data_IF_551879537429
#
_entry.id   IF_551879537429
#
_cell.length_a   1.000
_cell.length_b   1.000
_cell.length_c   1.000
_cell.angle_alpha   90.00
_cell.angle_beta   90.00
_cell.angle_gamma   90.00
#
_symmetry.space_group_name_H-M   'P 1'
#
loop_
_entity.id
_entity.type
_entity.pdbx_description
1 polymer ?
#
# COMPACT_ATOMS: atom_id res chain seq x y z
N UNK A 1 -0.84 -0.09 -14.82
CA UNK A 1 -0.36 -1.07 -13.63
C UNK A 1 -0.09 -2.73 -13.81
N UNK A 2 1.35 -2.75 -14.87
CA UNK A 2 2.03 -4.31 -15.61
C UNK A 2 2.02 -5.56 -14.43
N UNK A 3 2.99 -4.64 -13.55
CA UNK A 3 3.93 -5.78 -12.40
C UNK A 3 3.13 -5.37 -10.81
N UNK A 4 2.40 -6.09 -10.64
CA UNK A 4 1.96 -6.55 -8.80
C UNK A 4 2.69 -6.98 -8.45
N UNK A 5 3.38 -6.72 -7.20
CA UNK A 5 4.36 -7.70 -6.15
C UNK A 5 3.32 -7.69 -4.93
N UNK A 6 3.08 -9.33 -4.82
CA UNK A 6 2.03 -9.55 -3.84
C UNK A 6 2.58 -10.20 -2.17
N UNK A 7 3.65 -9.76 -1.51
CA UNK A 7 3.64 -10.56 -0.50
C UNK A 7 2.59 -11.43 0.11
N UNK A 8 3.20 -12.62 0.57
CA UNK A 8 2.42 -13.88 1.13
C UNK A 8 3.18 -14.64 2.22
N UNK A 9 2.75 -14.57 3.19
CA UNK A 9 2.77 -15.75 4.85
C UNK A 9 1.94 -16.69 4.85
N UNK A 10 0.80 -16.85 4.17
CA UNK A 10 -0.09 -17.52 3.58
C UNK A 10 -1.56 -17.49 4.60
N UNK A 11 -1.38 -16.00 5.55
CA UNK A 11 -1.85 -15.42 6.11
C UNK A 11 -3.56 -14.79 5.62
N UNK A 12 -4.98 -15.16 6.76
CA UNK A 12 -5.89 -14.70 5.99
C UNK A 12 -5.89 -12.82 5.03
N UNK A 13 -4.69 -12.16 6.11
CA UNK A 13 -4.68 -10.82 5.37
C UNK A 13 -3.80 -10.89 3.74
N UNK A 14 -3.08 -11.80 4.05
CA UNK A 14 -2.61 -11.89 2.90
C UNK A 14 -3.18 -12.34 1.49
N UNK A 15 -4.24 -13.30 1.97
CA UNK A 15 -5.05 -13.87 0.87
C UNK A 15 -6.19 -12.93 0.43
N UNK A 16 -6.33 -11.79 1.56
CA UNK A 16 -7.16 -10.70 0.66
C UNK A 16 -6.37 -9.91 -0.11
N UNK A 17 -5.68 -9.53 -0.01
CA UNK A 17 -4.43 -8.52 -0.38
C UNK A 17 -4.66 -9.20 -2.33
N UNK A 18 -3.81 -10.65 -2.18
CA UNK A 18 -4.21 -11.29 -3.37
C UNK A 18 -5.57 -11.20 -4.37
N UNK A 19 -6.83 -11.46 -3.32
CA UNK A 19 -7.93 -11.20 -4.10
C UNK A 19 -7.75 -9.69 -5.15
N UNK A 20 -7.30 -9.01 -4.33
CA UNK A 20 -7.23 -7.41 -4.71
C UNK A 20 -6.42 -7.35 -5.74
N UNK A 21 -5.18 -7.61 -5.40
CA UNK A 21 -3.82 -8.14 -6.83
C UNK A 21 -4.40 -8.60 -7.85
N UNK A 22 -5.85 -9.04 -7.78
CA UNK A 22 -6.10 -10.01 -9.17
C UNK A 22 -6.78 -9.61 -9.54
N UNK A 23 -7.84 -8.98 -9.01
CA UNK A 23 -8.88 -7.50 -9.64
C UNK A 23 -8.02 -6.78 -10.02
N UNK A 24 -7.08 -6.03 -9.61
CA UNK A 24 -6.25 -5.24 -10.26
C UNK A 24 -5.47 -5.58 -11.44
N UNK A 25 -4.79 -6.24 -11.40
CA UNK A 25 -4.10 -7.40 -12.64
C UNK A 25 -5.19 -7.40 -13.69
N UNK A 26 -6.25 -8.09 -13.54
CA UNK A 26 -7.34 -8.14 -14.66
C UNK A 26 -7.58 -6.67 -15.14
N UNK A 27 -8.08 -5.91 -14.98
CA UNK A 27 -8.68 -4.48 -14.99
C UNK A 27 -7.32 -3.96 -15.75
N UNK A 28 -6.15 -4.62 -15.48
CA UNK A 28 -4.45 -3.49 -16.28
C UNK A 28 -4.27 -4.42 -16.70
N UNK A 29 -4.48 -5.10 -17.56
CA UNK A 29 -3.86 -6.51 -18.17
C UNK A 29 -2.06 -6.60 -17.41
N UNK A 30 -2.19 -6.81 -15.92
CA UNK A 30 -1.32 -7.11 -15.35
C UNK A 30 -1.06 -8.12 -15.07
N UNK A 31 0.52 -8.64 -14.41
CA UNK A 31 1.27 -9.57 -14.28
C UNK A 31 1.28 -9.69 -12.39
N UNK A 32 1.20 -11.05 -11.59
CA UNK A 32 1.10 -10.79 -10.21
C UNK A 32 2.60 -11.40 -10.01
N UNK A 33 3.21 -11.44 -8.91
CA UNK A 33 4.45 -11.84 -8.49
C UNK A 33 3.94 -12.57 -7.30
N UNK A 34 3.91 -13.47 -7.08
CA UNK A 34 3.92 -13.62 -5.42
C UNK A 34 5.16 -14.06 -4.96
N UNK A 35 5.45 -13.50 -3.65
CA UNK A 35 6.43 -13.30 -2.63
C UNK A 35 6.41 -14.04 -1.59
N UNK A 36 7.26 -15.25 -1.18
CA UNK A 36 7.26 -15.68 0.04
C UNK A 36 8.60 -15.34 0.33
N UNK A 37 8.78 -15.07 1.86
CA UNK A 37 9.86 -15.21 3.00
C UNK A 37 10.28 -16.13 3.62
N UNK A 38 11.48 -16.81 3.18
CA UNK A 38 11.91 -18.09 4.53
C UNK A 38 12.75 -17.15 5.32
N UNK A 39 12.32 -16.77 6.97
CA UNK A 39 13.24 -16.44 7.51
C UNK A 39 14.03 -17.12 8.09
N UNK A 40 15.32 -17.72 8.15
CA UNK A 40 16.01 -18.86 8.76
C UNK A 40 16.37 -18.07 10.31
N UNK A 41 16.82 -18.86 10.66
CA UNK A 41 17.75 -18.64 12.16
C UNK A 41 18.74 -18.26 11.91
N UNK A 42 19.34 -17.42 12.43
CA UNK A 42 21.11 -17.09 11.66
C UNK A 42 21.95 -17.71 11.97
N UNK A 43 21.97 -19.05 12.76
CA UNK A 43 22.54 -20.38 12.64
C UNK A 43 22.80 -21.09 11.46
N UNK A 44 21.32 -20.67 10.80
CA UNK A 44 21.12 -21.76 9.58
C UNK A 44 21.55 -20.78 8.22
N UNK A 45 21.86 -20.13 8.51
CA UNK A 45 22.36 -18.49 7.38
C UNK A 45 23.72 -18.85 7.35
N UNK A 46 24.38 -18.92 7.94
CA UNK A 46 25.91 -19.03 7.85
C UNK A 46 26.40 -20.47 6.95
N UNK A 47 25.49 -21.46 7.25
CA UNK A 47 25.42 -22.79 6.45
C UNK A 47 24.96 -22.86 4.88
N UNK A 48 24.30 -21.85 4.70
CA UNK A 48 24.03 -21.64 3.38
C UNK A 48 25.08 -21.45 2.51
N UNK A 49 25.36 -20.47 3.29
CA UNK A 49 26.78 -19.67 2.75
C UNK A 49 27.88 -20.21 2.54
N UNK A 50 27.96 -21.34 3.05
CA UNK A 50 29.11 -22.15 2.97
C UNK A 50 28.62 -23.25 1.99
N UNK A 51 27.48 -23.71 1.45
CA UNK A 51 27.27 -24.58 0.24
C UNK A 51 26.50 -25.58 0.85
N UNK A 52 26.12 -26.07 1.98
CA UNK A 52 25.77 -27.00 2.71
C UNK A 52 24.10 -27.08 2.77
N UNK A 53 23.73 -28.11 2.27
CA UNK A 53 22.01 -28.14 2.02
C UNK A 53 21.73 -28.68 3.24
N UNK A 54 21.28 -27.82 4.28
CA UNK A 54 20.68 -28.39 5.66
C UNK A 54 19.36 -28.80 5.40
N UNK A 55 18.99 -30.64 5.39
CA UNK A 55 17.32 -30.94 5.04
C UNK A 55 16.28 -30.65 5.52
N UNK A 56 16.32 -29.46 6.88
CA UNK A 56 15.15 -28.93 7.26
C UNK A 56 15.36 -27.88 6.85
N UNK A 57 16.38 -27.06 5.96
CA UNK A 57 15.88 -25.88 5.01
C UNK A 57 15.21 -26.28 3.73
N UNK A 58 15.64 -27.64 3.04
CA UNK A 58 15.20 -28.66 2.12
C UNK A 58 13.72 -28.64 2.47
N UNK A 59 13.03 -29.23 3.58
CA UNK A 59 11.53 -29.26 4.20
C UNK A 59 10.80 -27.89 3.91
N UNK A 60 11.43 -27.11 4.72
CA UNK A 60 10.59 -25.63 4.84
C UNK A 60 10.35 -25.15 3.11
N UNK A 61 11.45 -24.86 2.21
CA UNK A 61 11.16 -24.49 0.88
C UNK A 61 10.39 -25.15 0.55
N UNK A 62 10.31 -26.57 0.53
CA UNK A 62 9.31 -27.36 -0.48
C UNK A 62 7.61 -27.20 0.16
N UNK A 63 7.53 -27.12 1.70
CA UNK A 63 6.74 -26.88 1.91
C UNK A 63 6.06 -25.38 1.78
N UNK A 64 6.71 -24.28 1.14
CA UNK A 64 6.20 -23.52 0.98
C UNK A 64 6.34 -23.29 -0.67
N UNK A 65 6.90 -24.13 -1.40
CA UNK A 65 6.58 -24.21 -2.58
C UNK A 65 5.31 -24.81 -3.12
N UNK A 66 5.00 -26.48 -1.92
CA UNK A 66 3.83 -26.72 -2.30
C UNK A 66 2.42 -25.40 -2.01
N UNK A 67 2.70 -24.56 -1.01
CA UNK A 67 1.94 -23.83 -0.22
C UNK A 67 1.34 -22.97 -1.85
N UNK A 68 2.81 -22.10 -1.95
CA UNK A 68 2.86 -21.49 -3.34
C UNK A 68 1.91 -21.63 -4.61
N UNK A 69 2.32 -23.07 -5.17
CA UNK A 69 1.48 -23.94 -5.80
C UNK A 69 -0.06 -24.20 -5.71
N UNK A 70 -0.93 -24.33 -4.24
CA UNK A 70 -1.45 -24.12 -4.33
C UNK A 70 -2.38 -23.05 -4.49
N UNK A 71 -1.32 -21.82 -4.05
CA UNK A 71 -2.56 -20.84 -3.88
C UNK A 71 -2.64 -20.20 -5.72
N UNK A 72 -1.61 -20.42 -6.51
CA UNK A 72 -1.35 -20.07 -7.99
C UNK A 72 -2.72 -21.04 -8.82
N UNK A 73 -3.23 -21.79 -8.34
CA UNK A 73 -4.11 -22.55 -8.59
C UNK A 73 -5.67 -22.08 -8.19
N UNK A 74 -5.57 -21.47 -7.47
CA UNK A 74 -7.01 -20.48 -6.86
C UNK A 74 -7.12 -19.38 -8.18
N UNK A 75 -8.90 -19.85 -7.88
CA UNK A 75 -9.90 -19.33 -8.91
C UNK A 75 -9.45 -17.69 -8.98
N UNK A 76 -9.41 -17.00 -7.96
CA UNK A 76 -9.11 -15.47 -8.34
C UNK A 76 -8.10 -14.86 -9.59
N UNK A 77 -7.25 -15.76 -9.80
CA UNK A 77 -5.88 -15.92 -10.66
C UNK A 77 -5.87 -16.41 -11.78
N UNK A 78 -7.44 -16.69 -12.61
CA UNK A 78 -7.36 -17.51 -13.26
C UNK A 78 -7.40 -16.39 -14.44
N UNK A 79 -6.91 -17.27 -15.50
CA UNK A 79 -6.54 -15.89 -17.04
C UNK A 79 -4.95 -14.86 -16.43
N UNK A 80 -4.61 -14.91 -15.52
CA UNK A 80 -3.30 -13.92 -14.91
C UNK A 80 -2.32 -14.72 -15.45
N UNK A 81 -1.20 -13.74 -15.69
CA UNK A 81 -0.10 -13.99 -15.52
C UNK A 81 0.75 -14.14 -13.89
N UNK A 82 0.88 -15.32 -13.19
CA UNK A 82 1.64 -15.33 -12.01
C UNK A 82 2.65 -16.03 -11.52
N UNK A 83 3.57 -15.31 -11.43
CA UNK A 83 4.96 -16.18 -11.05
C UNK A 83 4.98 -15.73 -10.29
N UNK A 84 5.80 -17.03 -9.08
CA UNK A 84 6.12 -16.93 -7.52
C UNK A 84 7.79 -17.06 -7.30
N UNK A 85 8.09 -16.60 -6.53
CA UNK A 85 9.18 -16.02 -5.70
C UNK A 85 9.39 -16.76 -4.19
N UNK A 86 10.67 -17.17 -3.78
CA UNK A 86 10.87 -17.34 -2.53
C UNK A 86 12.28 -16.90 -2.50
N UNK A 87 12.39 -16.28 -1.12
CA UNK A 87 13.79 -15.54 -0.76
C UNK A 87 14.03 -15.78 0.61
N UNK A 88 15.18 -16.09 0.80
CA UNK A 88 16.17 -16.48 2.04
C UNK A 88 16.45 -15.31 2.68
N UNK A 89 15.67 -14.36 2.92
CA UNK A 89 16.29 -12.64 3.31
C UNK A 89 15.03 -12.55 4.57
N UNK A 90 15.00 -11.10 5.18
CA UNK A 90 14.26 -10.71 5.85
C UNK A 90 12.99 -10.21 5.08
N UNK A 91 11.80 -10.14 5.61
CA UNK A 91 10.79 -9.81 4.87
C UNK A 91 10.69 -8.61 4.47
N UNK A 92 10.83 -7.58 4.71
CA UNK A 92 11.27 -6.56 4.78
C UNK A 92 12.40 -6.47 3.22
N UNK A 93 13.48 -6.76 3.66
CA UNK A 93 14.63 -6.84 2.56
C UNK A 93 14.42 -6.93 1.63
N UNK A 94 13.70 -8.01 1.58
CA UNK A 94 13.47 -9.19 0.10
C UNK A 94 12.04 -8.64 -0.49
N UNK A 95 11.26 -7.74 0.20
CA UNK A 95 10.42 -7.19 -0.74
C UNK A 95 10.99 -5.81 -1.09
N UNK A 96 11.62 -5.16 -0.48
CA UNK A 96 12.47 -4.52 -1.29
C UNK A 96 13.41 -4.40 -2.46
N UNK A 97 13.50 -5.64 -2.41
CA UNK A 97 14.65 -5.75 -3.17
C UNK A 97 14.27 -6.84 -4.14
N UNK A 98 13.18 -7.38 -4.35
CA UNK A 98 11.89 -8.05 -5.24
C UNK A 98 11.67 -6.93 -6.26
N UNK A 99 11.02 -5.89 -5.80
CA UNK A 99 9.98 -5.15 -6.41
C UNK A 99 10.79 -4.13 -6.74
N UNK A 100 12.44 -3.99 -6.74
CA UNK A 100 12.83 -2.62 -7.36
C UNK A 100 13.46 -3.91 -8.16
N UNK A 101 14.02 -4.93 -8.14
CA UNK A 101 14.90 -6.04 -9.27
C UNK A 101 13.77 -6.06 -10.53
N UNK A 102 12.55 -5.88 -10.54
CA UNK A 102 11.59 -6.62 -11.33
C UNK A 102 10.77 -5.60 -11.53
N UNK A 103 11.43 -4.30 -11.42
CA UNK A 103 10.24 -3.04 -11.54
C UNK A 103 8.71 -3.25 -11.17
N UNK A 104 8.58 -3.27 -10.19
CA UNK A 104 7.29 -3.41 -9.90
C UNK A 104 6.73 -2.12 -9.67
N UNK A 105 5.28 -1.97 -10.16
CA UNK A 105 4.16 -1.03 -9.96
C UNK A 105 3.53 -0.67 -9.10
N UNK A 106 3.21 -1.53 -8.11
CA UNK A 106 2.53 -2.06 -6.98
C UNK A 106 2.76 -2.87 -6.16
N UNK A 107 2.82 -2.84 -5.00
CA UNK A 107 3.02 -3.85 -3.81
C UNK A 107 1.59 -3.46 -3.21
N UNK A 108 1.10 -4.76 -3.13
CA UNK A 108 -0.17 -5.31 -2.63
C UNK A 108 0.09 -6.53 -1.11
N UNK A 109 -0.13 -5.81 -0.21
CA UNK A 109 -0.08 -6.36 1.00
C UNK A 109 -1.08 -6.58 2.14
N UNK A 110 -1.69 -7.54 3.24
CA UNK A 110 -1.93 -7.67 3.80
C UNK A 110 -1.72 -6.82 5.38
N UNK A 111 -2.67 -5.57 6.06
CA UNK A 111 -2.16 -5.39 6.87
C UNK A 111 -1.26 -6.38 8.12
N UNK A 112 -1.76 -7.76 8.26
CA UNK A 112 -1.43 -8.17 9.59
C UNK A 112 -0.92 -9.41 8.85
N UNK A 113 0.27 -10.39 9.34
CA UNK A 113 0.80 -11.42 9.26
C UNK A 113 0.21 -12.45 9.98
N UNK A 114 0.69 -13.88 9.38
CA UNK A 114 0.76 -15.27 10.51
C UNK A 114 0.54 -14.92 12.11
N UNK A 115 0.95 -14.34 13.01
CA UNK A 115 1.46 -13.96 14.15
C UNK A 115 0.12 -12.86 14.67
N UNK A 116 -1.03 -13.27 13.77
CA UNK A 116 -2.25 -12.15 14.50
C UNK A 116 -2.62 -11.87 15.93
N UNK A 117 -1.42 -11.01 16.40
CA UNK A 117 -2.15 -9.95 17.30
C UNK A 117 -3.33 -9.26 16.98
N UNK A 118 -4.36 -9.65 17.78
CA UNK A 118 -5.91 -8.85 17.38
C UNK A 118 -5.96 -7.81 17.51
N UNK A 119 -5.16 -7.07 17.75
CA UNK A 119 -4.98 -5.19 18.28
C UNK A 119 -5.01 -4.28 16.95
N UNK A 120 -5.15 -3.27 17.18
CA UNK A 120 -5.41 -2.47 15.90
C UNK A 120 -4.37 -1.75 15.13
N UNK A 121 -3.17 -2.41 15.03
CA UNK A 121 -2.21 -1.89 14.52
C UNK A 121 -1.26 -2.75 13.51
N UNK A 122 -0.82 -2.36 12.45
CA UNK A 122 -0.66 -2.91 11.16
C UNK A 122 1.11 -3.75 11.53
N UNK A 123 0.62 -5.25 10.81
CA UNK A 123 2.22 -5.34 11.27
C UNK A 123 3.50 -5.20 10.84
N UNK A 124 4.62 -5.29 11.82
CA UNK A 124 6.10 -4.92 11.67
C UNK A 124 6.31 -5.08 10.28
N UNK A 125 6.75 -5.64 9.00
CA UNK A 125 7.51 -6.03 7.75
C UNK A 125 5.81 -4.50 7.05
N UNK A 126 4.77 -4.93 7.03
CA UNK A 126 4.02 -3.78 6.39
C UNK A 126 4.45 -2.24 6.65
N UNK A 127 4.11 -2.21 7.88
CA UNK A 127 4.64 -0.68 8.32
C UNK A 127 6.21 -0.02 7.84
N UNK A 128 6.88 -1.02 8.12
CA UNK A 128 8.83 -0.93 7.31
C UNK A 128 8.13 -0.79 5.50
N UNK A 129 7.48 -1.37 5.08
CA UNK A 129 7.29 -1.62 3.87
C UNK A 129 6.61 0.02 3.13
N UNK A 130 5.38 -0.11 3.87
CA UNK A 130 4.75 1.26 4.04
C UNK A 130 5.60 3.04 3.88
N UNK A 131 6.73 2.87 5.29
CA UNK A 131 7.11 3.57 5.34
C UNK A 131 8.73 4.06 4.45
N UNK A 132 9.13 2.29 3.88
CA UNK A 132 10.69 2.84 2.93
C UNK A 132 9.99 2.89 1.87
N UNK A 133 8.86 2.37 1.14
CA UNK A 133 8.81 1.90 -0.48
C UNK A 133 8.80 3.02 -1.48
N UNK A 134 9.17 3.04 -2.87
CA UNK A 134 9.31 3.79 -3.38
C UNK A 134 8.16 3.74 -4.35
N UNK A 135 8.10 2.49 -4.49
CA UNK A 135 6.61 1.84 -4.96
C UNK A 135 5.32 1.90 -4.70
N UNK A 136 4.12 2.30 -5.00
CA UNK A 136 3.27 2.41 -3.98
C UNK A 136 2.73 1.92 -3.43
N UNK A 137 2.26 1.23 -2.16
CA UNK A 137 2.00 0.13 -1.09
C UNK A 137 0.28 0.39 -0.73
N UNK A 138 -0.36 -0.84 -1.50
CA UNK A 138 -1.55 -0.75 -0.79
C UNK A 138 -2.17 -1.66 0.08
N UNK A 139 -2.31 -1.07 1.30
CA UNK A 139 -2.79 -2.25 2.26
C UNK A 139 -4.02 -2.92 2.41
N UNK A 140 -4.85 -3.86 2.59
CA UNK A 140 -6.01 -4.85 2.59
C UNK A 140 -6.21 -5.01 3.85
N UNK A 141 -6.97 -4.66 4.58
CA UNK A 141 -7.55 -4.96 5.89
C UNK A 141 -8.15 -6.34 6.26
N UNK A 142 -9.23 -6.96 5.29
CA UNK A 142 -10.18 -7.38 4.99
C UNK A 142 -10.62 -8.14 3.86
N UNK A 143 -11.73 -9.00 3.53
CA UNK A 143 -11.78 -9.51 2.22
C UNK A 143 -12.66 -7.95 1.74
N UNK A 144 -12.36 -7.87 0.69
CA UNK A 144 -13.06 -6.65 -0.09
C UNK A 144 -13.81 -7.14 -1.26
N UNK A 145 -14.10 -7.90 -1.08
CA UNK A 145 -15.07 -8.89 -1.89
C UNK A 145 -14.72 -8.77 -3.73
N UNK A 146 -15.89 -7.38 -4.10
CA UNK A 146 -15.05 -7.00 -5.02
C UNK A 146 -14.52 -5.33 -4.78
N UNK A 147 -13.35 -5.41 -6.07
CA UNK A 147 -12.60 -4.29 -5.50
C UNK A 147 -12.86 -3.44 -6.60
N UNK A 148 -13.98 -2.33 -6.33
CA UNK A 148 -14.08 -1.20 -6.77
C UNK A 148 -13.98 0.14 -6.43
N UNK A 149 -13.16 1.06 -7.04
CA UNK A 149 -12.59 2.30 -6.91
C UNK A 149 -13.41 3.50 -7.41
N UNK A 150 -14.38 3.96 -7.10
CA UNK A 150 -15.05 4.77 -7.62
C UNK A 150 -14.75 6.38 -6.94
N UNK A 151 -14.82 6.40 -5.91
CA UNK A 151 -13.87 7.55 -4.75
C UNK A 151 -12.58 7.55 -4.13
N UNK A 152 -11.45 7.93 -4.90
CA UNK A 152 -10.00 8.28 -4.38
C UNK A 152 -10.26 9.54 -3.46
N UNK A 153 -10.03 8.98 -1.85
CA UNK A 153 -9.49 10.67 -1.25
C UNK A 153 -7.73 10.18 -1.45
N UNK A 154 -7.94 11.50 -1.57
CA UNK A 154 -6.13 11.86 -1.45
C UNK A 154 -5.74 13.30 -0.68
N UNK A 155 -5.59 13.00 0.63
CA UNK A 155 -5.49 14.50 1.70
C UNK A 155 -3.67 14.45 1.66
N UNK A 156 -3.33 16.05 1.72
CA UNK A 156 -2.55 16.58 1.53
C UNK A 156 -2.30 17.78 1.82
N UNK A 157 -0.94 18.47 2.21
CA UNK A 157 -0.80 20.28 2.42
C UNK A 157 -1.26 20.60 1.22
N UNK A 158 -1.01 20.10 -0.01
CA UNK A 158 -0.24 20.67 -1.64
C UNK A 158 0.34 21.56 -1.74
N UNK A 159 1.72 21.01 -0.82
CA UNK A 159 3.06 21.66 -0.86
C UNK A 159 3.95 21.46 -2.53
N UNK A 160 4.91 22.33 -2.61
CA UNK A 160 5.67 21.06 -4.12
C UNK A 160 6.73 19.88 -3.52
N UNK A 161 6.64 20.03 -2.92
CA UNK A 161 7.38 18.55 -2.36
C UNK A 161 6.37 17.25 -2.85
N UNK A 162 5.51 17.31 -2.49
CA UNK A 162 4.63 16.10 -3.14
C UNK A 162 3.93 16.13 -4.56
N UNK A 163 4.49 17.28 -5.70
CA UNK A 163 4.48 16.78 -6.46
C UNK A 163 4.84 15.72 -7.28
N UNK A 164 6.06 14.86 -6.85
CA UNK A 164 6.61 14.12 -7.61
C UNK A 164 5.47 12.25 -6.73
N UNK A 165 5.28 12.52 -5.77
CA UNK A 165 4.08 10.92 -5.13
C UNK A 165 3.23 11.52 -6.27
N UNK A 166 2.67 12.52 -5.85
CA UNK A 166 1.08 13.01 -6.38
C UNK A 166 0.84 12.64 -7.90
N UNK A 167 2.12 12.98 -8.92
CA UNK A 167 2.08 11.91 -10.05
C UNK A 167 1.71 10.38 -10.44
N UNK A 168 2.52 10.06 -9.15
CA UNK A 168 1.77 8.48 -9.27
C UNK A 168 0.35 8.45 -8.62
N UNK A 169 0.13 9.07 -7.61
CA UNK A 169 -1.79 9.32 -7.30
C UNK A 169 -2.44 9.60 -8.52
N UNK A 170 -2.32 10.75 -9.33
CA UNK A 170 -2.80 10.88 -10.96
C UNK A 170 -3.18 9.73 -11.46
N UNK A 171 -1.71 8.76 -11.72
CA UNK A 171 -2.33 7.60 -12.75
C UNK A 171 -2.44 6.54 -12.12
N UNK A 172 -2.62 6.59 -10.82
CA UNK A 172 -3.40 5.31 -10.04
C UNK A 172 -4.79 5.98 -10.31
N UNK A 173 -5.58 7.01 -9.62
CA UNK A 173 -6.61 7.06 -9.96
C UNK A 173 -7.26 6.99 -11.05
N UNK A 174 -6.60 7.62 -12.82
CA UNK A 174 -6.59 7.50 -13.98
C UNK A 174 -7.16 6.18 -14.19
N UNK A 175 -6.00 5.05 -14.03
CA UNK A 175 -5.98 3.47 -14.19
C UNK A 175 -7.36 2.89 -13.49
N UNK A 176 -7.37 3.05 -12.16
CA UNK A 176 -8.95 2.98 -11.92
C UNK A 176 -10.12 3.62 -12.34
N UNK A 177 -10.18 4.67 -12.52
CA UNK A 177 -11.13 5.40 -13.40
C UNK A 177 -12.06 6.14 -12.21
N UNK A 178 -11.60 6.54 -11.40
CA UNK A 178 -11.77 6.43 -9.73
C UNK A 178 -11.78 8.31 -9.84
N UNK A 179 -12.87 8.85 -9.42
CA UNK A 179 -13.01 10.31 -8.80
C UNK A 179 -11.69 10.75 -7.99
N UNK A 180 -11.18 11.59 -7.94
CA UNK A 180 -9.85 11.96 -7.29
C UNK A 180 -10.36 13.39 -6.22
N UNK A 181 -10.73 12.60 -5.03
CA UNK A 181 -11.06 13.58 -3.88
C UNK A 181 -10.04 14.32 -3.38
N UNK A 182 -9.73 15.62 -3.81
CA UNK A 182 -8.73 16.07 -2.87
C UNK A 182 -8.91 16.75 -1.18
N UNK A 183 -8.29 16.17 -0.80
CA UNK A 183 -8.64 16.89 0.94
C UNK A 183 -7.54 17.41 1.42
N UNK A 184 -8.12 19.22 1.90
CA UNK A 184 -7.04 19.40 2.49
C UNK A 184 -8.06 19.79 4.39
N UNK A 185 -7.20 19.14 5.02
CA UNK A 185 -7.09 18.97 6.52
C UNK A 185 -7.31 20.19 7.40
N UNK A 186 -7.52 21.15 7.52
CA UNK A 186 -7.70 22.09 8.18
C UNK A 186 -8.02 21.92 9.60
N UNK A 187 -6.75 22.35 10.82
CA UNK A 187 -6.94 22.02 12.13
C UNK A 187 -6.82 23.65 12.75
N UNK A 188 -6.90 23.31 14.76
CA UNK A 188 -6.91 24.47 14.94
C UNK A 188 -5.31 25.19 14.97
N UNK A 189 -4.26 24.26 14.18
CA UNK A 189 -2.89 24.53 14.27
C UNK A 189 -2.58 24.85 12.97
N UNK A 190 -3.10 25.01 11.93
CA UNK A 190 -2.71 24.90 10.51
C UNK A 190 -3.94 25.41 9.59
N UNK A 191 -4.98 26.27 10.02
CA UNK A 191 -5.90 26.42 10.11
C UNK A 191 -5.41 27.79 8.75
N UNK A 192 -6.19 27.50 7.62
CA UNK A 192 -6.43 28.86 6.53
C UNK A 192 -7.92 28.96 5.90
N UNK A 193 -8.20 30.47 5.79
CA UNK A 193 -9.10 30.67 5.35
C UNK A 193 -9.82 29.83 3.73
N UNK A 194 -10.69 29.46 3.57
CA UNK A 194 -11.21 28.89 2.74
C UNK A 194 -10.46 29.16 1.33
N UNK A 195 -10.87 30.69 0.78
CA UNK A 195 -10.17 31.05 -0.66
C UNK A 195 -8.91 30.86 -0.84
N UNK A 196 -7.62 30.94 0.63
CA UNK A 196 -6.55 30.60 0.37
C UNK A 196 -6.11 29.35 -0.02
N UNK A 197 -6.91 28.07 0.72
CA UNK A 197 -7.02 27.11 0.82
C UNK A 197 -7.29 26.58 -0.77
N UNK A 198 -8.43 26.79 -1.42
CA UNK A 198 -8.82 26.16 -2.33
C UNK A 198 -7.81 26.95 -3.60
N UNK A 199 -7.10 28.53 -3.54
CA UNK A 199 -6.25 28.70 -4.56
C UNK A 199 -5.14 27.82 -4.36
N UNK A 200 -4.30 27.36 -3.74
CA UNK A 200 -3.19 26.76 -3.01
C UNK A 200 -3.77 25.05 -4.12
N UNK A 201 -4.96 24.66 -3.53
CA UNK A 201 -4.92 23.15 -4.29
C UNK A 201 -5.58 23.55 -5.81
N UNK A 202 -6.09 24.60 -6.36
CA UNK A 202 -5.93 24.95 -7.39
C UNK A 202 -4.50 25.32 -8.63
N UNK A 203 -4.14 25.87 -8.12
CA UNK A 203 -2.69 25.77 -8.53
C UNK A 203 -1.72 24.59 -8.53
N UNK A 204 -2.12 24.00 -7.71
CA UNK A 204 -1.15 22.82 -7.24
C UNK A 204 -1.78 21.95 -8.44
N UNK A 205 -3.15 21.62 -8.48
CA UNK A 205 -3.42 20.70 -9.80
C UNK A 205 -3.44 21.30 -11.06
N UNK A 206 -3.52 22.22 -11.45
CA UNK A 206 -3.34 22.79 -12.93
C UNK A 206 -1.71 22.29 -13.41
N UNK A 207 -1.31 21.94 -12.71
CA UNK A 207 -0.16 21.14 -13.47
C UNK A 207 -0.07 19.62 -13.72
N UNK A 208 -0.90 19.21 -13.37
CA UNK A 208 -1.65 17.40 -13.76
C UNK A 208 -2.56 17.31 -14.59
N UNK A 209 -2.48 15.89 -15.70
CA UNK A 209 -3.65 15.83 -15.90
C UNK A 209 -4.41 14.71 -15.14
N UNK A 210 -5.91 15.28 -14.57
CA UNK A 210 -6.78 14.50 -13.89
C UNK A 210 -7.89 14.41 -14.71
N UNK A 211 -8.36 12.95 -14.71
CA UNK A 211 -9.47 13.15 -15.27
C UNK A 211 -10.80 13.64 -14.22
N UNK A 212 -10.77 13.08 -13.61
CA UNK A 212 -11.80 13.77 -12.69
C UNK A 212 -11.61 14.07 -11.02
N UNK A 213 -11.88 14.83 -10.79
CA UNK A 213 -11.39 15.50 -9.35
C UNK A 213 -12.34 16.72 -8.52
N UNK A 214 -12.57 16.69 -7.25
CA UNK A 214 -12.63 17.46 -6.69
C UNK A 214 -11.85 18.13 -5.48
N UNK A 215 -12.13 19.15 -5.25
CA UNK A 215 -11.53 19.92 -4.47
C UNK A 215 -11.99 20.19 -2.93
N UNK A 216 -11.66 19.20 -2.07
CA UNK A 216 -12.54 19.50 -0.61
C UNK A 216 -11.31 20.50 0.62
N UNK A 217 -12.03 20.85 1.53
CA UNK A 217 -11.52 21.60 2.65
C UNK A 217 -12.27 21.08 3.36
N UNK A 218 -11.37 20.15 4.44
CA UNK A 218 -12.38 19.83 5.80
C UNK A 218 -11.99 20.13 7.39
N UNK A 219 -12.52 20.40 7.75
CA UNK A 219 -11.93 20.89 8.86
C UNK A 219 -11.97 19.71 10.66
N UNK A 220 -10.99 19.35 10.79
CA UNK A 220 -11.05 18.78 12.61
C UNK A 220 -10.57 19.43 13.53
N UNK A 221 -10.12 18.31 14.73
CA UNK A 221 -9.31 18.99 15.72
C UNK A 221 -7.70 18.46 15.74
N UNK A 222 -7.71 16.92 14.53
CA UNK A 222 -6.49 16.74 13.64
C UNK A 222 -6.62 16.50 12.74
N UNK A 223 -5.45 16.42 11.84
CA UNK A 223 -5.71 15.68 10.21
C UNK A 223 -5.91 14.42 10.54
N UNK A 224 -5.51 13.26 11.22
CA UNK A 224 -6.00 11.99 11.05
C UNK A 224 -7.53 11.62 11.04
N UNK A 225 -7.94 11.98 12.27
CA UNK A 225 -9.32 12.22 12.07
C UNK A 225 -10.05 12.88 11.17
N UNK A 226 -9.26 13.77 10.78
CA UNK A 226 -10.22 14.45 9.38
C UNK A 226 -10.23 14.10 8.02
N UNK A 227 -9.19 13.31 7.65
CA UNK A 227 -8.76 12.09 7.20
C UNK A 227 -10.14 10.89 6.78
N UNK A 228 -10.00 10.63 8.44
CA UNK A 228 -10.90 9.69 8.07
C UNK A 228 -12.58 9.66 8.69
N UNK A 229 -12.70 11.13 9.04
CA UNK A 229 -14.59 11.21 9.18
C UNK A 229 -14.52 11.72 7.37
N UNK A 230 -14.03 12.64 6.74
CA UNK A 230 -13.92 13.24 5.74
C UNK A 230 -14.06 11.77 4.46
N UNK A 231 -13.13 10.76 4.73
CA UNK A 231 -13.70 9.40 3.81
C UNK A 231 -14.63 8.91 3.71
N UNK A 232 -14.95 8.80 5.55
CA UNK A 232 -16.29 8.52 5.70
C UNK A 232 -17.97 8.96 5.30
N UNK A 233 -17.91 10.05 5.41
CA UNK A 233 -18.53 11.42 5.13
C UNK A 233 -18.95 11.51 3.40
N UNK A 234 -18.23 11.00 2.45
CA UNK A 234 -17.96 10.58 1.39
C UNK A 234 -18.43 9.24 0.85
N UNK A 235 -18.03 8.80 1.67
CA UNK A 235 -18.15 7.18 1.43
C UNK A 235 -17.05 6.71 0.49
N UNK A 236 -15.96 7.34 0.59
CA UNK A 236 -14.95 6.87 -0.28
C UNK A 236 -14.62 5.49 -0.42
N UNK A 237 -13.67 4.85 -1.22
CA UNK A 237 -13.31 3.35 -1.18
C UNK A 237 -11.66 3.42 -0.94
N UNK A 238 -11.29 4.13 -1.13
CA UNK A 238 -9.55 4.19 -0.87
C UNK A 238 -9.42 5.33 -0.41
N UNK A 239 -8.44 5.55 0.48
CA UNK A 239 -7.58 6.75 1.03
C UNK A 239 -5.97 6.81 0.84
N UNK A 240 -5.48 7.38 0.13
CA UNK A 240 -4.33 7.78 -0.05
C UNK A 240 -3.90 8.97 0.53
N UNK A 241 -2.19 8.25 1.19
CA UNK A 241 -1.67 9.27 1.60
C UNK A 241 0.25 9.35 1.06
N UNK A 242 0.31 10.52 1.53
CA UNK A 242 1.94 10.61 0.95
C UNK A 242 2.87 10.18 1.96
N UNK A 243 3.76 9.43 1.97
CA UNK A 243 4.19 9.24 2.79
C UNK A 243 5.71 10.26 3.32
N UNK A 244 6.17 11.39 2.50
CA UNK A 244 7.13 12.60 2.41
C UNK A 244 6.37 13.86 2.40
N UNK A 245 6.64 14.74 3.23
CA UNK A 245 5.95 15.93 3.58
C UNK A 245 6.77 16.84 4.51
N UNK A 246 7.53 18.13 4.12
CA UNK A 246 7.61 19.06 5.19
C UNK A 246 7.33 19.95 6.14
N UNK A 247 8.09 19.89 7.21
CA UNK A 247 8.24 21.12 8.19
C UNK A 247 6.75 21.48 8.72
N UNK A 248 5.55 21.21 8.48
CA UNK A 248 4.58 21.78 8.93
C UNK A 248 4.01 20.20 9.42
N UNK A 249 4.29 19.10 8.23
CA UNK A 249 3.69 17.90 8.61
C UNK A 249 4.90 17.13 9.34
N UNK A 250 5.85 17.52 9.53
CA UNK A 250 7.57 16.93 10.09
C UNK A 250 7.03 16.16 11.72
N UNK A 251 6.00 17.18 12.51
CA UNK A 251 4.98 16.15 13.09
C UNK A 251 4.50 15.07 12.67
N UNK A 252 4.19 15.00 11.46
CA UNK A 252 3.21 14.06 11.13
C UNK A 252 3.90 12.44 10.55
N UNK A 253 5.77 12.82 9.97
CA UNK A 253 6.08 11.97 10.24
C UNK A 253 7.21 11.38 11.03
N UNK A 254 7.30 11.86 11.82
CA UNK A 254 7.68 11.17 13.29
C UNK A 254 7.40 9.48 13.59
N UNK A 255 6.57 9.16 12.53
CA UNK A 255 5.89 7.67 13.21
C UNK A 255 4.33 7.48 13.26
N UNK A 256 3.59 8.65 13.34
CA UNK A 256 2.43 8.65 13.28
C UNK A 256 1.27 8.53 12.56
N UNK A 257 1.22 9.41 11.54
CA UNK A 257 -0.14 9.84 10.67
C UNK A 257 -0.08 8.22 9.50
N UNK A 258 0.32 8.09 8.77
CA UNK A 258 0.57 6.97 7.77
C UNK A 258 0.24 5.56 8.50
N UNK A 259 0.94 5.73 9.35
CA UNK A 259 0.82 4.76 10.47
C UNK A 259 -0.46 4.90 10.97
N UNK A 260 -0.86 5.61 12.06
CA UNK A 260 -1.93 5.52 12.38
C UNK A 260 -3.38 5.76 11.85
N UNK A 261 -3.44 6.28 9.89
CA UNK A 261 -4.25 6.23 9.15
C UNK A 261 -4.17 4.56 8.72
N UNK A 262 -3.15 3.93 8.15
CA UNK A 262 -3.23 2.45 7.86
C UNK A 262 -4.01 1.87 9.72
N UNK A 263 -3.43 2.07 10.67
CA UNK A 263 -4.05 1.18 11.91
C UNK A 263 -5.51 1.56 12.03
N UNK A 264 -5.76 3.02 11.83
CA UNK A 264 -7.31 3.35 12.08
C UNK A 264 -8.22 3.15 10.55
N UNK A 265 -7.80 3.23 9.80
CA UNK A 265 -8.91 3.25 8.62
C UNK A 265 -9.42 1.88 8.35
N UNK A 266 -10.76 1.77 8.21
CA UNK A 266 -11.50 0.41 7.79
C UNK A 266 -11.28 0.45 6.26
N UNK A 267 -11.15 1.56 5.48
CA UNK A 267 -11.20 1.26 3.69
C UNK A 267 -9.42 0.91 3.33
N UNK A 268 -9.23 0.72 2.73
CA UNK A 268 -7.68 0.11 1.90
C UNK A 268 -7.24 1.78 1.99
N UNK A 269 -5.93 1.74 2.32
CA UNK A 269 -4.78 3.00 2.24
C UNK A 269 -4.09 2.39 1.46
N UNK A 270 -3.86 3.78 0.86
CA UNK A 270 -2.27 3.58 -0.14
C UNK A 270 -1.34 4.65 0.16
N UNK A 271 -0.67 4.60 -0.04
CA UNK A 271 0.63 4.88 0.53
C UNK A 271 2.01 5.24 -0.79
N UNK A 272 1.97 6.38 -1.08
CA UNK A 272 3.05 7.43 -2.26
C UNK A 272 4.74 8.10 -1.34
N UNK A 273 5.73 7.28 -2.12
CA UNK A 273 6.55 8.11 -1.67
C UNK A 273 7.17 9.59 -2.81
#
# INVERSE_FOLDING_TARGET
MKKILVPTDFSEYAYYALKVAAQIAKKNDGEIILLHMLELPHQAGDAIGSGHDIPEIMLFKNAAIKRLEDLMDDQCLDGLKVSQVIQFELAFDGIMNISKKNEVDLIVMGSHGASGFKEMFIGSNAEKVVRNSDVPVLIIKKDAGEFNVDKFVFASDFTDEIKKPFAKVVDIANKFGAELELAMINTPSTFKPTHVAEEIMRNFVSNFNINKYSINIYNDVNVENGILHFADHIGADLIGVSTHGRKGLSHFFNGSISEDLVNHALRPVITFK
#
